data_IF_730022175169
#
_entry.id   IF_730022175169
#
_cell.length_a   1.000
_cell.length_b   1.000
_cell.length_c   1.000
_cell.angle_alpha   90.00
_cell.angle_beta   90.00
_cell.angle_gamma   90.00
#
_symmetry.space_group_name_H-M   'P 1'
#
loop_
_entity.id
_entity.type
_entity.pdbx_description
1 polymer ?
#
# COMPACT_ATOMS: atom_id res chain seq x y z
N UNK A 1 -26.67 -10.49 -31.48
CA UNK A 1 -26.19 -11.03 -30.21
C UNK A 1 -24.92 -10.81 -29.65
N UNK A 2 -25.02 -9.50 -28.31
CA UNK A 2 -24.10 -9.04 -27.44
C UNK A 2 -23.46 -9.87 -26.41
N UNK A 3 -24.09 -11.03 -25.73
CA UNK A 3 -23.65 -11.31 -24.44
C UNK A 3 -22.75 -12.72 -25.36
N UNK A 4 -22.13 -13.13 -26.22
CA UNK A 4 -21.14 -14.23 -26.29
C UNK A 4 -19.76 -12.94 -26.33
N UNK A 5 -19.59 -12.06 -27.02
CA UNK A 5 -18.70 -11.73 -27.33
C UNK A 5 -17.82 -10.61 -25.85
N UNK A 6 -19.01 -10.11 -25.07
CA UNK A 6 -18.78 -10.35 -23.68
C UNK A 6 -18.28 -11.10 -22.91
N UNK A 7 -19.16 -12.01 -22.95
CA UNK A 7 -18.48 -13.56 -22.19
C UNK A 7 -17.01 -13.72 -22.38
N UNK A 8 -16.71 -13.77 -23.95
CA UNK A 8 -15.15 -14.01 -24.43
C UNK A 8 -14.19 -13.24 -24.04
N UNK A 9 -14.59 -11.59 -23.93
CA UNK A 9 -14.00 -10.70 -23.08
C UNK A 9 -13.36 -10.85 -21.84
N UNK A 10 -14.42 -11.21 -21.07
CA UNK A 10 -14.23 -11.25 -19.97
C UNK A 10 -13.45 -12.34 -19.43
N UNK A 11 -13.62 -13.75 -20.28
CA UNK A 11 -12.50 -14.95 -19.52
C UNK A 11 -11.31 -14.63 -20.50
N UNK A 12 -11.08 -13.74 -21.47
CA UNK A 12 -9.78 -13.66 -21.91
C UNK A 12 -9.15 -12.62 -20.69
N UNK A 13 -9.52 -11.73 -20.28
CA UNK A 13 -9.38 -10.58 -19.18
C UNK A 13 -8.96 -11.67 -18.11
N UNK A 14 -9.88 -12.36 -17.17
CA UNK A 14 -9.58 -13.51 -16.70
C UNK A 14 -8.12 -14.33 -16.68
N UNK A 15 -8.03 -15.15 -17.78
CA UNK A 15 -7.10 -15.45 -18.33
C UNK A 15 -5.74 -14.47 -18.06
N UNK A 16 -5.63 -13.50 -18.16
CA UNK A 16 -4.53 -12.69 -17.95
C UNK A 16 -3.82 -13.08 -16.42
N UNK A 17 -5.21 -13.27 -15.32
CA UNK A 17 -4.50 -13.28 -14.32
C UNK A 17 -3.19 -14.37 -13.85
N UNK A 18 -2.82 -14.58 -13.31
CA UNK A 18 -1.85 -16.09 -12.42
C UNK A 18 -2.96 -16.26 -11.48
N UNK A 19 -3.38 -17.27 -11.85
CA UNK A 19 -4.46 -18.00 -11.17
C UNK A 19 -3.95 -18.98 -10.49
N UNK A 20 -3.40 -18.64 -8.50
CA UNK A 20 -2.84 -19.93 -7.98
C UNK A 20 -4.27 -20.83 -7.51
N UNK A 21 -5.12 -20.24 -7.37
CA UNK A 21 -6.72 -21.33 -6.48
C UNK A 21 -6.74 -22.44 -7.77
N UNK A 22 -6.50 -23.89 -7.42
CA UNK A 22 -7.08 -24.70 -7.85
C UNK A 22 -8.77 -24.62 -8.71
N UNK A 23 -9.51 -24.62 -8.08
CA UNK A 23 -11.09 -24.27 -8.32
C UNK A 23 -11.34 -23.21 -8.99
N UNK A 24 -10.78 -22.28 -8.86
CA UNK A 24 -10.78 -20.97 -9.95
C UNK A 24 -10.06 -21.11 -11.66
N UNK A 25 -8.54 -21.69 -11.22
CA UNK A 25 -7.36 -22.36 -12.34
C UNK A 25 -8.47 -22.99 -13.30
N UNK A 26 -9.13 -24.91 -12.48
CA UNK A 26 -10.11 -25.52 -13.14
C UNK A 26 -11.29 -24.91 -13.68
N UNK A 27 -11.73 -23.94 -13.25
CA UNK A 27 -13.26 -23.27 -13.86
C UNK A 27 -12.96 -22.28 -15.19
N UNK A 28 -11.42 -21.71 -15.19
CA UNK A 28 -11.29 -20.52 -15.80
C UNK A 28 -10.72 -22.13 -17.68
N UNK A 29 -10.23 -23.23 -17.39
CA UNK A 29 -10.00 -23.84 -18.25
C UNK A 29 -11.14 -24.37 -19.24
N UNK A 30 -12.29 -25.05 -17.42
CA UNK A 30 -13.32 -25.38 -18.01
C UNK A 30 -14.24 -24.45 -19.35
N UNK A 31 -14.45 -22.97 -18.90
CA UNK A 31 -14.87 -22.17 -19.55
C UNK A 31 -14.49 -21.84 -20.95
N UNK A 32 -12.77 -21.34 -21.08
CA UNK A 32 -12.33 -21.40 -22.13
C UNK A 32 -12.12 -23.02 -23.48
N UNK A 33 -12.08 -23.91 -22.69
CA UNK A 33 -13.02 -25.31 -23.78
C UNK A 33 -14.23 -25.02 -24.04
N UNK A 34 -15.17 -24.48 -23.59
CA UNK A 34 -16.69 -24.62 -23.55
C UNK A 34 -16.67 -23.12 -24.64
N UNK A 35 -16.10 -22.27 -24.44
CA UNK A 35 -16.21 -21.17 -25.46
C UNK A 35 -15.56 -21.96 -27.28
N UNK A 36 -14.26 -22.98 -27.00
CA UNK A 36 -13.59 -22.81 -28.44
C UNK A 36 -14.54 -23.94 -28.92
N UNK A 37 -14.86 -24.53 -27.81
CA UNK A 37 -16.22 -26.10 -28.67
C UNK A 37 -17.21 -25.75 -29.10
N UNK A 38 -17.97 -24.11 -28.57
CA UNK A 38 -19.29 -23.75 -29.32
C UNK A 38 -19.94 -22.54 -28.13
N UNK A 39 -20.58 -22.49 -27.85
CA UNK A 39 -21.14 -22.07 -26.76
C UNK A 39 -21.38 -22.40 -25.50
N UNK A 40 -20.88 -22.50 -24.00
CA UNK A 40 -21.28 -22.65 -23.15
C UNK A 40 -22.90 -22.89 -22.70
N UNK A 41 -23.13 -23.86 -21.71
CA UNK A 41 -24.20 -24.10 -21.27
C UNK A 41 -24.82 -22.63 -20.20
N UNK A 42 -25.89 -22.26 -19.81
CA UNK A 42 -26.07 -21.23 -19.00
C UNK A 42 -25.42 -21.61 -17.34
N UNK A 43 -25.81 -23.05 -17.26
CA UNK A 43 -25.26 -23.68 -15.86
C UNK A 43 -23.43 -23.23 -15.89
N UNK A 44 -22.83 -23.86 -16.65
CA UNK A 44 -21.74 -23.26 -16.70
C UNK A 44 -21.13 -22.29 -16.98
N UNK A 45 -21.71 -21.21 -17.15
CA UNK A 45 -21.71 -20.28 -17.42
C UNK A 45 -21.84 -19.34 -16.11
N UNK A 46 -22.98 -19.62 -15.24
CA UNK A 46 -23.02 -19.48 -13.69
C UNK A 46 -22.26 -19.67 -12.72
N UNK A 47 -21.80 -20.68 -13.11
CA UNK A 47 -20.88 -21.60 -12.02
C UNK A 47 -19.62 -21.23 -12.05
N UNK A 48 -19.00 -20.35 -13.20
CA UNK A 48 -18.15 -19.46 -13.74
C UNK A 48 -17.99 -18.39 -12.76
N UNK A 49 -19.18 -17.91 -13.11
CA UNK A 49 -19.13 -16.06 -12.32
C UNK A 49 -19.28 -16.61 -11.10
N UNK A 50 -20.07 -17.55 -10.46
CA UNK A 50 -19.96 -17.60 -9.23
C UNK A 50 -18.31 -17.75 -8.30
N UNK A 51 -17.58 -19.14 -9.21
CA UNK A 51 -16.68 -19.29 -9.03
C UNK A 51 -15.47 -17.87 -9.02
N UNK A 52 -15.54 -17.35 -9.82
CA UNK A 52 -14.70 -15.91 -9.99
C UNK A 52 -15.10 -14.66 -9.33
N UNK A 53 -16.27 -14.29 -9.07
CA UNK A 53 -17.04 -13.87 -7.84
C UNK A 53 -16.38 -13.48 -6.81
N UNK A 54 -15.95 -14.96 -5.88
CA UNK A 54 -15.38 -15.97 -4.80
C UNK A 54 -14.10 -15.32 -4.62
N UNK A 55 -13.63 -15.66 -5.95
CA UNK A 55 -11.77 -15.59 -6.04
C UNK A 55 -11.75 -14.20 -5.82
N UNK A 56 -12.02 -13.34 -6.81
CA UNK A 56 -11.61 -11.93 -7.22
C UNK A 56 -11.96 -11.42 -5.47
N UNK A 57 -13.09 -11.48 -5.25
CA UNK A 57 -13.88 -10.81 -3.70
C UNK A 57 -12.95 -10.87 -2.86
N UNK A 58 -12.00 -12.16 -2.93
CA UNK A 58 -11.54 -12.98 -1.43
C UNK A 58 -10.28 -12.23 -1.72
N UNK A 59 -9.58 -12.24 -2.99
CA UNK A 59 -8.42 -11.29 -3.40
C UNK A 59 -8.15 -9.59 -3.13
N UNK A 60 -9.15 -9.15 -3.14
CA UNK A 60 -9.93 -8.24 -3.32
C UNK A 60 -9.60 -7.26 -1.58
N UNK A 61 -10.14 -8.35 -0.65
CA UNK A 61 -10.70 -7.73 0.67
C UNK A 61 -9.23 -8.03 1.34
N UNK A 62 -8.24 -9.09 1.14
CA UNK A 62 -7.14 -9.37 1.67
C UNK A 62 -6.26 -7.98 1.01
N UNK A 63 -5.93 -7.88 -0.09
CA UNK A 63 -5.36 -6.65 -1.05
C UNK A 63 -5.93 -5.38 0.00
N UNK A 64 -7.08 -4.71 0.06
CA UNK A 64 -7.57 -4.11 1.01
C UNK A 64 -7.31 -4.02 2.63
N UNK A 65 -7.34 -5.33 2.79
CA UNK A 65 -6.96 -5.49 4.41
C UNK A 65 -5.08 -5.23 4.73
N UNK A 66 -4.64 -5.68 3.43
CA UNK A 66 -2.65 -5.37 3.66
C UNK A 66 -2.79 -3.98 3.73
N UNK A 67 -3.47 -3.23 2.65
CA UNK A 67 -3.11 -1.68 2.41
C UNK A 67 -3.47 -0.76 3.71
N UNK A 68 -4.51 -1.04 4.61
CA UNK A 68 -5.06 -0.76 5.59
C UNK A 68 -3.67 -0.52 6.23
N UNK A 69 -3.25 -2.30 6.72
CA UNK A 69 -2.13 -2.34 7.68
C UNK A 69 -1.24 -1.78 7.13
N UNK A 70 -0.55 -1.48 5.80
CA UNK A 70 0.42 -0.64 5.74
C UNK A 70 0.05 1.07 6.10
N UNK A 71 -1.12 1.65 5.25
CA UNK A 71 -1.23 3.15 5.83
C UNK A 71 -1.41 3.23 7.37
N UNK A 72 -1.40 1.71 8.65
CA UNK A 72 -1.43 2.32 9.57
C UNK A 72 0.30 2.89 10.17
N UNK A 73 0.72 1.62 9.89
CA UNK A 73 2.33 1.26 10.05
C UNK A 73 2.72 3.08 9.51
N UNK A 74 2.44 3.54 8.65
CA UNK A 74 2.92 4.96 7.95
C UNK A 74 2.34 5.71 8.30
N UNK A 75 1.24 5.88 9.30
CA UNK A 75 0.76 7.02 10.39
C UNK A 75 1.74 7.29 10.95
N UNK A 76 1.91 5.90 11.54
CA UNK A 76 2.78 5.57 13.20
C UNK A 76 4.49 6.29 12.56
N UNK A 77 4.45 5.74 11.65
CA UNK A 77 6.21 6.17 11.21
C UNK A 77 6.26 8.22 11.10
N UNK A 78 5.36 8.24 10.73
CA UNK A 78 4.96 9.47 10.37
C UNK A 78 4.57 10.91 11.59
N UNK A 79 4.60 9.81 12.58
CA UNK A 79 3.89 10.82 13.94
C UNK A 79 5.45 10.33 15.15
N UNK A 80 6.04 9.34 14.70
CA UNK A 80 7.50 9.17 15.16
C UNK A 80 8.17 10.40 14.95
N UNK A 81 8.54 10.41 13.36
CA UNK A 81 9.15 11.30 12.63
C UNK A 81 8.69 12.43 12.99
N UNK A 82 7.31 13.23 13.29
CA UNK A 82 6.94 14.37 13.98
C UNK A 82 7.57 14.48 15.18
N UNK A 83 7.98 14.09 15.86
CA UNK A 83 8.06 14.05 17.35
C UNK A 83 9.87 14.14 17.79
N UNK A 84 10.16 13.15 16.57
CA UNK A 84 11.82 13.54 16.27
C UNK A 84 12.22 14.71 15.89
N UNK A 85 11.52 15.26 15.29
CA UNK A 85 11.83 16.53 14.49
C UNK A 85 11.41 17.82 15.15
N UNK A 86 10.50 18.14 16.27
CA UNK A 86 9.97 18.60 17.48
C UNK A 86 11.37 18.53 18.78
N UNK A 87 11.82 17.28 18.72
CA UNK A 87 13.28 17.17 19.74
C UNK A 87 14.13 17.56 19.35
N UNK A 88 14.97 17.28 18.14
CA UNK A 88 15.54 17.88 17.31
C UNK A 88 15.86 19.64 17.08
N UNK A 89 14.38 19.97 16.87
CA UNK A 89 14.44 21.79 16.74
C UNK A 89 14.87 21.95 18.58
N UNK A 90 14.19 21.82 19.66
CA UNK A 90 14.24 22.01 20.59
C UNK A 90 15.54 21.98 21.02
N UNK A 91 16.31 20.83 20.67
CA UNK A 91 17.93 20.23 20.83
C UNK A 91 18.78 21.83 20.01
N UNK A 92 18.45 21.93 19.06
CA UNK A 92 19.03 23.18 18.33
C UNK A 92 19.16 24.41 18.76
N UNK A 93 17.86 25.14 19.14
CA UNK A 93 17.76 25.88 20.11
C UNK A 93 18.15 25.87 21.56
N UNK A 94 18.62 25.18 22.10
CA UNK A 94 19.41 24.94 23.05
C UNK A 94 20.55 25.16 22.98
N UNK A 95 21.07 24.27 21.94
CA UNK A 95 22.48 24.84 21.64
C UNK A 95 22.80 26.49 21.14
N UNK A 96 22.30 26.82 20.71
CA UNK A 96 21.79 27.82 20.40
C UNK A 96 21.83 29.23 21.08
N UNK A 97 21.44 28.72 22.47
CA UNK A 97 21.68 29.56 23.48
C UNK A 97 22.74 29.80 24.30
N UNK A 98 22.87 27.90 24.64
CA UNK A 98 23.97 28.43 25.38
C UNK A 98 25.31 28.68 24.74
N UNK A 99 25.65 28.43 23.14
CA UNK A 99 26.62 29.25 22.79
C UNK A 99 27.23 30.41 22.68
N UNK A 100 25.22 31.39 22.75
CA UNK A 100 25.35 32.79 22.92
C UNK A 100 25.81 33.34 24.41
N UNK A 101 25.45 32.27 25.74
CA UNK A 101 25.66 32.59 27.06
C UNK A 101 27.30 32.29 27.01
N UNK A 102 27.73 31.22 26.40
CA UNK A 102 29.48 30.96 26.61
C UNK A 102 30.22 32.31 25.68
N UNK A 103 29.40 32.67 24.53
CA UNK A 103 30.22 33.46 23.61
C UNK A 103 30.47 34.85 24.54
N UNK A 104 29.35 35.21 25.11
CA UNK A 104 29.06 36.37 26.02
C UNK A 104 30.28 36.48 27.31
N UNK A 105 30.17 35.48 27.83
CA UNK A 105 31.05 35.31 29.16
C UNK A 105 32.55 35.11 28.75
N UNK A 106 32.39 35.12 27.49
CA UNK A 106 34.16 34.84 27.07
C UNK A 106 34.40 36.08 26.76
N UNK A 107 33.54 36.69 26.10
CA UNK A 107 34.07 38.46 25.96
C UNK A 107 34.31 39.47 27.19
N UNK A 108 33.36 39.17 28.16
CA UNK A 108 33.08 39.82 29.54
C UNK A 108 34.85 39.08 30.29
N UNK A 109 34.83 37.97 30.30
CA UNK A 109 36.29 37.49 30.85
C UNK A 109 37.51 38.12 30.28
N UNK A 110 37.07 38.56 29.23
CA UNK A 110 38.80 38.90 28.73
C UNK A 110 38.41 40.23 28.68
N UNK A 111 37.53 41.20 29.23
CA UNK A 111 37.50 42.16 29.43
C UNK A 111 37.46 42.86 30.30
N UNK A 112 37.67 42.04 31.35
CA UNK A 112 37.74 41.95 32.99
C UNK A 112 39.72 42.33 32.67
N UNK A 113 40.65 41.24 31.83
CA UNK A 113 41.94 41.50 31.72
C UNK A 113 42.55 42.29 31.37
N UNK A 114 41.73 43.53 31.10
CA UNK A 114 41.76 44.60 30.41
C UNK A 114 42.23 45.48 31.32
N UNK A 115 41.11 45.56 32.47
CA UNK A 115 41.04 46.66 33.40
C UNK A 115 41.98 46.22 34.86
N UNK A 116 43.08 45.08 34.69
CA UNK A 116 43.82 45.38 35.20
C UNK A 116 45.09 45.24 34.84
#
# INVERSE_FOLDING_TARGET
>A
MPVDAALRAFVAIVGGFYITEKRAKHAQRQMETALQNGQPDAGTVRQYFETMDRYFSGFEAEARGHLRAVDRRLENVNQMHFNLAAERAVAVKRIELTQNVLGQLKGLASSERLLK
#
